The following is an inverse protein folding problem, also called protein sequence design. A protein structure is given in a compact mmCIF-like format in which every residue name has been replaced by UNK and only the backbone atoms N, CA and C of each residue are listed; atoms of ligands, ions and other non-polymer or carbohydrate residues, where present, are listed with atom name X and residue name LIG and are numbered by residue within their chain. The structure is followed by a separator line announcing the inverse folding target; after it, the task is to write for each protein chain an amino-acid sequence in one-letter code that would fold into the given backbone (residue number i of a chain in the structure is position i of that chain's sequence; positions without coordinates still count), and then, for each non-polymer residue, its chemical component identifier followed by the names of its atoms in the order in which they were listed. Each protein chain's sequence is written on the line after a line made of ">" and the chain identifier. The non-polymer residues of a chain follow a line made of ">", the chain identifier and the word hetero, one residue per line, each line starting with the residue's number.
data_IF_499465336475
#
_entry.id   IF_499465336475
#
_cell.length_a   1.000
_cell.length_b   1.000
_cell.length_c   1.000
_cell.angle_alpha   90.00
_cell.angle_beta   90.00
_cell.angle_gamma   90.00
#
_symmetry.space_group_name_H-M   'P 1'
#
loop_
_entity.id
_entity.type
_entity.pdbx_description
1 polymer ?
#
# COMPACT_ATOMS: atom_id res chain seq x y z
N UNK A 1 2.18 10.49 28.68
CA UNK A 1 1.28 11.69 28.53
C UNK A 1 -0.35 10.73 27.82
N UNK A 2 -1.35 10.26 28.32
CA UNK A 2 -2.32 9.29 27.98
C UNK A 2 -2.86 10.00 26.60
N UNK A 3 -3.12 11.20 26.30
CA UNK A 3 -3.77 12.48 25.46
C UNK A 3 -2.74 11.38 24.03
N UNK A 4 -1.35 11.45 24.30
CA UNK A 4 -0.56 11.78 22.82
C UNK A 4 -0.36 10.01 22.64
N UNK A 5 -0.24 9.69 23.74
CA UNK A 5 -0.17 7.74 23.33
C UNK A 5 -1.30 7.28 22.48
N UNK A 6 -2.61 7.80 22.97
CA UNK A 6 -4.01 7.75 22.19
C UNK A 6 -3.92 8.00 20.84
N UNK A 7 -3.12 9.57 20.46
CA UNK A 7 -3.32 9.99 19.26
C UNK A 7 -2.42 9.41 18.27
N UNK A 8 -1.23 8.62 18.83
CA UNK A 8 -0.44 8.21 18.19
C UNK A 8 -0.62 6.66 17.82
N UNK A 9 -0.88 5.69 18.67
CA UNK A 9 -1.83 4.79 18.82
C UNK A 9 -3.27 4.89 17.17
N UNK A 10 -3.82 5.71 17.35
CA UNK A 10 -4.89 6.12 16.50
C UNK A 10 -4.02 5.87 15.08
N UNK A 11 -3.46 7.00 15.07
CA UNK A 11 -2.43 7.69 13.77
C UNK A 11 -1.95 5.97 13.27
N UNK A 12 -1.08 5.10 13.94
CA UNK A 12 -0.78 4.07 13.51
C UNK A 12 -1.82 3.06 13.31
N UNK A 13 -2.85 3.27 12.97
CA UNK A 13 -4.21 2.23 13.15
C UNK A 13 -4.91 2.79 11.67
N UNK A 14 -4.69 4.01 11.96
CA UNK A 14 -5.09 4.51 10.20
C UNK A 14 -4.12 4.10 9.04
N UNK A 15 -3.01 4.62 9.87
CA UNK A 15 -1.61 4.27 8.45
C UNK A 15 -1.79 3.00 8.02
N UNK A 16 -1.60 2.01 9.07
CA UNK A 16 -2.17 -0.02 9.03
C UNK A 16 -3.03 -0.37 8.27
N UNK A 17 -4.16 0.35 8.44
CA UNK A 17 -5.20 0.00 7.50
C UNK A 17 -5.03 0.62 6.05
N UNK A 18 -4.54 1.96 5.68
CA UNK A 18 -4.05 2.55 4.57
C UNK A 18 -3.35 1.56 3.29
N UNK A 19 -1.93 1.00 4.29
CA UNK A 19 -0.98 0.63 3.93
C UNK A 19 -1.79 -0.88 3.60
N UNK A 20 -2.48 -1.37 4.24
CA UNK A 20 -3.34 -2.99 3.97
C UNK A 20 -4.33 -2.84 2.82
N UNK A 21 -5.25 -1.67 2.71
CA UNK A 21 -6.09 -1.50 1.83
C UNK A 21 -5.16 -1.39 0.31
N UNK A 22 -3.80 -0.52 0.25
CA UNK A 22 -2.80 -0.37 -1.42
C UNK A 22 -2.29 -2.04 -1.38
N UNK A 23 -1.96 -2.25 -0.81
CA UNK A 23 -1.86 -3.85 -0.35
C UNK A 23 -2.52 -4.72 -1.26
N UNK A 24 -3.91 -4.98 -0.84
CA UNK A 24 -4.76 -5.42 -1.36
C UNK A 24 -5.41 -4.90 -2.64
N UNK A 25 -5.47 -4.07 -2.83
CA UNK A 25 -5.84 -3.21 -4.38
C UNK A 25 -4.42 -2.93 -5.71
N UNK A 26 -3.05 -3.00 -5.00
CA UNK A 26 -1.97 -3.86 -6.05
C UNK A 26 -2.33 -5.01 -6.36
N UNK A 27 -2.33 -5.90 -5.30
CA UNK A 27 -2.67 -7.59 -6.06
C UNK A 27 -3.69 -7.62 -6.55
N UNK A 28 -5.09 -7.26 -6.51
CA UNK A 28 -6.23 -7.55 -7.13
C UNK A 28 -5.91 -7.12 -8.49
N UNK A 29 -5.36 -5.44 -8.77
CA UNK A 29 -4.50 -4.80 -10.02
C UNK A 29 -3.89 -5.75 -11.27
N UNK A 30 -2.64 -6.35 -10.38
CA UNK A 30 -2.17 -7.48 -10.85
C UNK A 30 -2.53 -8.69 -10.85
N UNK A 31 -3.72 -9.21 -10.56
CA UNK A 31 -4.42 -10.47 -10.92
C UNK A 31 -5.43 -10.03 -12.10
N UNK A 32 -6.04 -8.91 -12.60
CA UNK A 32 -6.61 -8.37 -13.56
C UNK A 32 -5.26 -7.97 -15.19
N UNK A 33 -4.26 -7.61 -14.48
CA UNK A 33 -3.19 -7.42 -16.00
C UNK A 33 -2.72 -8.60 -15.59
N UNK A 34 -2.13 -9.33 -14.81
CA UNK A 34 -1.72 -10.59 -15.23
C UNK A 34 -2.27 -11.48 -15.79
N UNK A 35 -3.01 -12.16 -14.47
CA UNK A 35 -3.89 -13.35 -14.83
C UNK A 35 -5.32 -12.94 -16.02
N UNK A 36 -6.02 -12.23 -15.73
CA UNK A 36 -7.44 -11.77 -17.03
C UNK A 36 -6.97 -10.64 -17.54
N UNK A 37 -5.89 -10.54 -18.58
CA UNK A 37 -5.76 -9.12 -18.92
C UNK A 37 -7.07 -8.85 -20.21
N UNK A 38 -7.69 -9.85 -20.73
CA UNK A 38 -8.84 -9.32 -21.38
C UNK A 38 -10.14 -9.21 -20.97
N UNK A 39 -10.07 -9.19 -19.14
CA UNK A 39 -11.62 -9.53 -18.86
C UNK A 39 -12.08 -7.87 -18.57
N UNK A 40 -12.78 -7.34 -18.67
CA UNK A 40 -13.71 -5.95 -18.59
C UNK A 40 -14.46 -6.21 -17.45
N UNK A 41 -14.14 -5.55 -16.57
CA UNK A 41 -14.81 -5.27 -15.67
C UNK A 41 -14.83 -4.10 -14.72
N UNK A 42 -16.07 -3.55 -13.89
CA UNK A 42 -16.01 -2.10 -13.59
C UNK A 42 -14.92 -2.18 -12.03
N UNK A 43 -15.10 -3.69 -11.45
CA UNK A 43 -13.92 -3.88 -10.43
C UNK A 43 -12.25 -3.17 -10.52
N UNK A 44 -12.14 -3.94 -12.05
CA UNK A 44 -11.00 -3.78 -12.75
C UNK A 44 -10.49 -2.63 -12.55
N UNK A 45 -11.23 -0.98 -13.65
CA UNK A 45 -10.95 0.36 -12.91
C UNK A 45 -10.71 0.96 -12.02
N UNK A 46 -11.48 0.18 -11.43
CA UNK A 46 -11.57 0.83 -9.66
C UNK A 46 -10.22 0.35 -8.98
N UNK A 47 -9.79 -0.33 -8.61
CA UNK A 47 -8.14 -1.47 -8.21
C UNK A 47 -7.43 -0.79 -9.07
N UNK A 48 -7.71 -0.63 -10.24
CA UNK A 48 -6.09 0.31 -11.13
C UNK A 48 -6.03 1.47 -10.92
N UNK A 49 -7.18 2.15 -10.46
CA UNK A 49 -7.66 3.47 -10.14
C UNK A 49 -6.65 3.87 -8.81
N UNK A 50 -6.98 3.21 -7.68
CA UNK A 50 -6.81 3.07 -6.65
C UNK A 50 -5.49 2.53 -6.48
N UNK A 51 -5.15 1.45 -6.54
CA UNK A 51 -3.29 1.16 -6.89
C UNK A 51 -2.57 2.02 -7.60
N UNK A 52 -2.85 2.85 -8.58
CA UNK A 52 -2.16 4.31 -9.18
C UNK A 52 -1.87 5.22 -8.13
N UNK A 53 -2.49 5.19 -6.87
CA UNK A 53 -1.89 6.43 -5.92
C UNK A 53 -0.11 5.87 -5.78
N UNK A 54 -0.38 4.77 -5.53
CA UNK A 54 1.37 4.34 -5.41
C UNK A 54 1.97 3.49 -6.51
N UNK A 55 1.40 2.88 -7.30
CA UNK A 55 2.24 2.59 -8.86
C UNK A 55 2.61 3.40 -9.60
N UNK A 56 2.06 4.95 -9.68
CA UNK A 56 2.31 5.77 -10.28
C UNK A 56 3.39 6.80 -9.83
N UNK A 57 3.90 7.04 -8.87
CA UNK A 57 5.21 7.72 -8.78
C UNK A 57 6.25 6.44 -8.48
N UNK A 58 5.86 4.98 -8.73
CA UNK A 58 7.13 3.89 -8.40
C UNK A 58 7.40 4.17 -10.07
N UNK A 59 6.57 4.14 -11.31
CA UNK A 59 6.26 4.17 -12.46
C UNK A 59 7.37 5.25 -13.11
N UNK A 60 7.08 6.34 -12.49
CA UNK A 60 7.48 7.61 -13.01
C UNK A 60 9.67 7.44 -12.82
N UNK A 61 10.34 6.26 -11.64
CA UNK A 61 11.76 6.11 -11.30
C UNK A 61 11.68 5.07 -12.24
N UNK A 62 11.08 3.80 -11.87
CA UNK A 62 11.00 2.56 -12.65
C UNK A 62 10.01 2.38 -13.40
N UNK A 63 10.19 2.56 -15.15
CA UNK A 63 9.15 2.33 -15.90
C UNK A 63 9.21 0.88 -16.28
N UNK A 64 8.11 0.83 -16.66
CA UNK A 64 7.81 -0.97 -17.29
C UNK A 64 8.86 -1.57 -18.00
N UNK A 65 9.45 -2.14 -17.65
CA UNK A 65 10.53 -2.98 -18.77
C UNK A 65 9.96 -4.27 -19.71
N UNK A 66 9.67 -3.55 -20.70
CA UNK A 66 8.59 -4.28 -21.74
C UNK A 66 7.56 -4.83 -21.16
N UNK A 67 6.64 -5.94 -21.27
CA UNK A 67 4.94 -6.34 -21.23
C UNK A 67 4.94 -6.25 -19.74
N UNK A 68 6.33 -6.36 -18.60
CA UNK A 68 6.01 -6.81 -17.51
C UNK A 68 6.21 -5.91 -16.54
N UNK A 69 5.26 -5.14 -15.54
CA UNK A 69 5.42 -3.86 -14.79
C UNK A 69 5.69 -4.25 -13.44
N UNK A 70 7.27 -4.50 -13.12
CA UNK A 70 7.62 -5.03 -11.84
C UNK A 70 7.33 -3.94 -10.85
N UNK A 71 6.75 -2.63 -10.75
CA UNK A 71 6.42 -1.95 -10.10
C UNK A 71 5.54 -2.40 -8.85
N UNK A 72 4.16 -3.12 -8.90
CA UNK A 72 3.99 -3.87 -8.01
C UNK A 72 4.71 -4.69 -7.08
N UNK A 73 5.24 -5.39 -7.25
CA UNK A 73 6.32 -5.94 -6.40
C UNK A 73 7.15 -4.69 -5.70
N UNK A 74 7.81 -4.17 -6.16
CA UNK A 74 8.08 -2.97 -5.14
C UNK A 74 7.27 -2.13 -4.46
N UNK A 75 6.48 -1.33 -5.00
CA UNK A 75 5.39 -1.16 -3.99
C UNK A 75 5.10 -1.87 -3.06
N UNK A 76 4.58 -3.39 -3.31
CA UNK A 76 4.12 -4.25 -1.80
C UNK A 76 5.75 -4.36 -1.14
N UNK A 77 6.90 -4.38 -1.70
CA UNK A 77 8.02 -4.16 -0.25
C UNK A 77 7.87 -2.52 -0.30
N UNK A 78 7.73 -1.81 -0.21
CA UNK A 78 7.90 -0.80 0.50
C UNK A 78 6.71 -0.62 1.43
N UNK A 79 5.60 -0.74 1.20
CA UNK A 79 4.15 -1.06 2.25
C UNK A 79 4.59 -1.75 2.91
N UNK A 80 5.28 -3.21 3.21
CA UNK A 80 5.58 -3.78 3.90
C UNK A 80 6.65 -3.47 4.82
N UNK A 81 7.79 -2.93 4.25
CA UNK A 81 8.67 -2.04 4.93
C UNK A 81 8.13 -1.00 5.65
N UNK A 82 7.37 0.05 5.16
CA UNK A 82 6.61 0.96 6.28
C UNK A 82 5.37 0.58 7.11
N UNK A 83 4.85 -0.91 7.11
CA UNK A 83 4.31 -1.11 8.04
C UNK A 83 5.08 -1.93 9.29
N UNK A 84 6.40 -2.70 8.94
CA UNK A 84 7.05 -3.16 9.66
C UNK A 84 7.94 -2.09 10.38
N UNK A 85 8.35 -0.69 10.22
CA UNK A 85 8.94 0.31 10.35
C UNK A 85 8.36 1.02 10.77
N UNK A 86 7.47 1.84 10.16
CA UNK A 86 7.03 3.10 10.55
C UNK A 86 6.03 3.06 11.25
N UNK A 87 4.84 2.30 11.00
CA UNK A 87 4.30 1.80 11.72
C UNK A 87 4.09 1.37 13.06
N UNK A 88 5.37 0.02 13.39
CA UNK A 88 5.13 -0.51 14.45
C UNK A 88 5.85 0.25 14.98
N UNK A 89 7.06 1.74 14.80
CA UNK A 89 7.59 2.61 15.30
C UNK A 89 6.76 3.71 16.07
N UNK A 90 5.25 4.01 15.71
CA UNK A 90 4.43 4.65 16.04
C UNK A 90 3.57 4.17 17.07
N UNK A 91 3.39 2.39 17.37
CA UNK A 91 2.63 1.57 18.37
C UNK A 91 3.58 2.13 19.66
N UNK A 92 5.57 1.56 18.84
CA UNK A 92 6.11 1.61 20.43
C UNK A 92 6.37 3.06 21.21
N UNK A 93 6.23 3.66 20.09
CA UNK A 93 6.00 5.25 21.04
C UNK A 93 4.70 5.39 22.14
N UNK A 94 3.50 4.69 21.04
CA UNK A 94 2.41 5.13 21.82
C UNK A 94 2.39 4.12 23.13
N UNK A 95 3.26 3.06 23.46
CA UNK A 95 3.24 2.17 24.21
C UNK A 95 3.90 3.23 25.35
N UNK A 96 5.39 3.35 24.85
CA UNK A 96 6.20 4.01 25.77
C UNK A 96 5.80 5.18 26.72
N UNK A 97 4.61 6.15 26.07
CA UNK A 97 4.37 7.23 26.16
C UNK A 97 2.81 7.36 27.14
N UNK A 98 2.22 6.06 27.10
CA UNK A 98 0.98 5.65 28.42
C UNK A 98 1.55 5.60 29.44
#
# INVERSE_FOLDING_TARGET
>A
MFVIANFLRALAVTLRVFIYVEIVSILISVIFSWVMPYYYHPARRFFEVLSSLILNPIRRFLPPIGPVDISPMIAIFILLFLDGFLVETLFDLAVRLS
#
